data_IF_339605160036
#
_entry.id   IF_339605160036
#
_cell.length_a   1.000
_cell.length_b   1.000
_cell.length_c   1.000
_cell.angle_alpha   90.00
_cell.angle_beta   90.00
_cell.angle_gamma   90.00
#
_symmetry.space_group_name_H-M   'P 1'
#
loop_
_entity.id
_entity.type
_entity.pdbx_description
1 polymer ?
#
# COMPACT_ATOMS: atom_id res chain seq x y z
N UNK A 1 15.16 -15.27 1.91
CA UNK A 1 13.64 -14.48 2.72
C UNK A 1 14.75 -13.25 2.38
N UNK A 2 13.85 -12.06 1.64
CA UNK A 2 14.60 -11.08 1.79
C UNK A 2 14.01 -9.94 3.07
N UNK A 3 15.22 -9.29 3.33
CA UNK A 3 15.38 -8.90 4.57
C UNK A 3 14.42 -7.59 4.81
N UNK A 4 13.67 -7.06 3.54
CA UNK A 4 12.85 -5.89 3.23
C UNK A 4 11.32 -6.31 4.36
N UNK A 5 11.03 -5.18 5.46
CA UNK A 5 9.62 -5.06 6.04
C UNK A 5 9.03 -5.20 4.94
N UNK A 6 7.75 -6.00 4.78
CA UNK A 6 6.32 -6.05 4.42
C UNK A 6 5.71 -4.69 4.63
N UNK A 7 5.30 -4.17 3.83
CA UNK A 7 4.48 -3.11 3.84
C UNK A 7 3.00 -3.12 3.53
N UNK A 8 2.12 -2.70 4.30
CA UNK A 8 0.68 -2.50 4.42
C UNK A 8 -0.20 -1.16 3.27
N UNK A 9 -0.74 -1.61 2.29
CA UNK A 9 -1.22 0.05 1.47
C UNK A 9 -2.09 0.07 1.53
N UNK A 10 -3.22 0.69 2.82
CA UNK A 10 -4.98 0.69 1.98
C UNK A 10 -5.53 1.82 1.25
N UNK A 11 -6.31 1.92 0.28
CA UNK A 11 -6.22 2.37 -0.56
C UNK A 11 -8.51 2.51 -0.02
N UNK A 12 -8.61 3.59 0.07
CA UNK A 12 -9.91 4.00 0.20
C UNK A 12 -9.98 4.50 -1.84
N UNK A 13 -10.87 3.85 -2.46
CA UNK A 13 -11.12 4.28 -3.91
C UNK A 13 -12.44 5.32 -3.65
N UNK A 14 -12.92 6.16 -5.05
CA UNK A 14 -13.83 7.03 -4.62
C UNK A 14 -14.85 6.11 -5.05
N UNK A 15 -14.94 5.06 -5.58
CA UNK A 15 -15.77 4.17 -5.61
C UNK A 15 -15.50 2.56 -5.95
N UNK A 16 -16.24 2.22 -4.95
CA UNK A 16 -15.85 0.20 -5.01
C UNK A 16 -15.72 0.13 -3.38
N UNK A 17 -14.81 -1.37 -3.08
CA UNK A 17 -14.91 -1.51 -1.59
C UNK A 17 -13.23 -0.92 -1.37
N UNK A 18 -12.94 -0.61 -0.35
CA UNK A 18 -11.31 -0.58 -0.15
C UNK A 18 -10.55 -1.81 0.05
N UNK A 19 -9.22 -1.41 -1.04
CA UNK A 19 -8.12 -2.84 -1.05
C UNK A 19 -7.10 -2.15 0.24
N UNK A 20 -6.59 -3.60 0.41
CA UNK A 20 -5.21 -3.40 1.21
C UNK A 20 -4.32 -4.07 0.10
N UNK A 21 -2.87 -3.88 -0.08
CA UNK A 21 -2.21 -4.41 -1.06
C UNK A 21 -1.05 -4.39 0.48
N UNK A 22 -0.35 -5.85 -0.01
CA UNK A 22 1.05 -6.19 0.71
C UNK A 22 1.55 -6.48 -0.50
N UNK A 23 3.16 -5.68 0.21
CA UNK A 23 4.37 -5.16 -0.83
C UNK A 23 5.94 -5.28 -0.05
N UNK A 24 6.62 -6.13 -0.35
CA UNK A 24 8.55 -6.04 -0.14
C UNK A 24 8.91 -5.07 -1.00
N UNK A 25 8.32 -3.97 -1.45
CA UNK A 25 9.42 -3.23 -3.01
C UNK A 25 9.81 -2.16 -2.49
N UNK A 26 9.78 -1.99 -0.83
CA UNK A 26 9.96 -0.92 -0.54
C UNK A 26 11.04 -0.96 1.17
N UNK A 27 12.41 -0.24 1.30
CA UNK A 27 13.18 -0.62 2.03
C UNK A 27 12.73 -0.42 4.08
N UNK A 28 12.13 0.82 3.84
CA UNK A 28 11.36 1.06 4.97
C UNK A 28 10.15 2.17 4.67
N UNK A 29 9.55 1.70 5.85
CA UNK A 29 7.87 2.61 5.63
C UNK A 29 8.09 4.43 4.92
N UNK A 30 9.00 4.86 5.77
CA UNK A 30 9.59 6.39 5.23
C UNK A 30 9.68 5.85 3.59
N UNK A 31 10.54 5.00 2.99
CA UNK A 31 10.61 5.18 1.60
C UNK A 31 9.48 4.53 0.84
N UNK A 32 8.73 4.19 1.58
CA UNK A 32 7.19 3.64 0.70
C UNK A 32 6.59 4.85 0.91
N UNK A 33 6.02 5.65 2.15
CA UNK A 33 5.66 7.05 2.28
C UNK A 33 5.93 8.25 0.95
N UNK A 34 7.50 8.01 0.80
CA UNK A 34 8.14 9.21 0.01
C UNK A 34 7.91 8.70 -1.67
N UNK A 35 7.38 7.76 -2.01
CA UNK A 35 7.09 6.95 -3.00
C UNK A 35 5.48 7.25 -3.43
N UNK A 36 4.45 7.05 -2.18
CA UNK A 36 3.66 7.26 -3.11
C UNK A 36 3.09 8.47 -3.15
N UNK A 37 4.09 9.79 -2.01
CA UNK A 37 3.24 11.27 -2.13
C UNK A 37 4.54 11.78 -3.67
N UNK A 38 5.44 11.10 -3.89
CA UNK A 38 5.64 11.42 -5.39
C UNK A 38 4.98 10.66 -6.65
N UNK A 39 4.96 9.77 -6.30
CA UNK A 39 3.77 9.31 -7.71
C UNK A 39 2.35 10.07 -7.53
N UNK A 40 1.88 10.76 -6.84
CA UNK A 40 0.40 11.23 -6.23
C UNK A 40 0.82 12.46 -7.11
N UNK A 41 2.20 13.30 -6.86
CA UNK A 41 2.79 15.09 -7.07
C UNK A 41 2.70 14.79 -8.88
N UNK A 42 3.35 13.58 -9.23
CA UNK A 42 3.55 13.73 -10.38
C UNK A 42 2.32 13.01 -11.61
N UNK A 43 1.18 12.91 -10.56
CA UNK A 43 0.04 11.83 -11.44
C UNK A 43 0.44 10.89 -11.90
N UNK A 44 1.77 10.12 -11.53
CA UNK A 44 1.88 8.40 -12.46
C UNK A 44 1.44 7.52 -11.77
N UNK A 45 1.20 6.51 -12.33
CA UNK A 45 0.72 4.92 -11.86
C UNK A 45 1.78 4.93 -11.10
N UNK A 46 1.66 4.05 -9.63
CA UNK A 46 2.82 3.26 -8.74
C UNK A 46 2.28 1.98 -9.21
N UNK A 47 3.65 1.16 -9.49
CA UNK A 47 3.47 -0.10 -9.95
C UNK A 47 3.95 -0.88 -8.51
N UNK A 48 3.19 -1.81 -7.60
CA UNK A 48 3.73 -2.68 -6.68
C UNK A 48 3.61 -3.72 -6.78
N UNK A 49 4.94 -4.99 -6.58
CA UNK A 49 4.68 -6.29 -6.74
C UNK A 49 4.10 -6.91 -5.53
N UNK A 50 2.87 -7.84 -5.63
CA UNK A 50 2.19 -8.32 -4.65
C UNK A 50 3.11 -9.49 -3.69
N UNK A 51 3.16 -9.61 -2.37
CA UNK A 51 3.30 -10.34 -1.77
C UNK A 51 2.62 -11.23 -0.68
N UNK A 52 1.12 -10.93 -0.83
CA UNK A 52 0.06 -12.38 0.17
C UNK A 52 0.25 -13.46 -0.65
N UNK A 53 0.32 -14.37 0.70
CA UNK A 53 -0.13 -15.91 -0.07
C UNK A 53 -1.28 -15.98 -0.95
N UNK A 54 -2.27 -15.23 -0.94
CA UNK A 54 -3.57 -15.23 -1.40
C UNK A 54 -3.63 -14.90 -2.59
N UNK A 55 -2.46 -14.05 -3.12
CA UNK A 55 -2.11 -13.06 -4.47
C UNK A 55 -1.21 -14.31 -5.77
N UNK A 56 -1.63 -13.95 -6.96
CA UNK A 56 -1.46 -14.41 -8.13
C UNK A 56 0.52 -14.24 -7.98
N UNK A 57 0.75 -15.89 -7.95
CA UNK A 57 2.29 -15.53 -8.35
C UNK A 57 2.84 -14.27 -9.11
N UNK A 58 3.88 -13.95 -8.76
CA UNK A 58 4.12 -12.76 -9.50
C UNK A 58 3.07 -11.72 -9.66
N UNK A 59 2.00 -11.37 -9.59
CA UNK A 59 1.61 -10.80 -9.14
C UNK A 59 1.76 -9.07 -9.03
N UNK A 60 1.26 -8.13 -9.83
CA UNK A 60 1.29 -6.62 -9.61
C UNK A 60 0.02 -5.90 -9.19
N UNK A 61 0.17 -4.56 -8.30
CA UNK A 61 -0.89 -4.06 -8.30
C UNK A 61 -0.55 -2.81 -9.18
N UNK A 62 -1.13 -2.03 -9.83
CA UNK A 62 -1.15 -0.09 -10.22
C UNK A 62 -2.02 0.13 -9.65
N UNK A 63 -1.85 1.21 -9.21
CA UNK A 63 -1.97 2.17 -8.11
C UNK A 63 -2.36 3.66 -9.05
N UNK A 64 -3.60 3.57 -9.77
CA UNK A 64 -3.70 5.40 -10.13
C UNK A 64 -4.42 6.22 -9.01
N UNK A 65 -3.98 7.27 -8.50
CA UNK A 65 -4.23 7.90 -7.79
C UNK A 65 -5.18 8.88 -7.84
N UNK A 66 -6.20 9.19 -9.04
CA UNK A 66 -6.75 9.94 -9.49
C UNK A 66 -8.32 9.51 -8.83
N UNK A 67 -8.35 8.13 -8.63
CA UNK A 67 -9.55 7.70 -7.91
C UNK A 67 -9.64 7.01 -6.67
N UNK A 68 -8.61 7.68 -6.04
CA UNK A 68 -8.44 7.25 -4.73
C UNK A 68 -8.42 8.58 -3.90
N UNK A 69 -9.30 8.35 -2.89
CA UNK A 69 -9.72 9.22 -1.81
C UNK A 69 -8.62 9.78 -0.37
N UNK A 70 -8.29 8.23 -0.10
CA UNK A 70 -7.50 8.23 1.02
C UNK A 70 -5.99 7.08 1.03
N UNK A 71 -5.26 7.58 1.12
CA UNK A 71 -3.97 6.19 1.27
C UNK A 71 -3.87 5.84 2.94
N UNK A 72 -3.50 4.81 3.34
CA UNK A 72 -2.75 4.50 4.57
C UNK A 72 -1.80 3.67 4.33
N UNK A 73 -0.66 3.74 5.01
CA UNK A 73 0.68 3.01 5.03
C UNK A 73 1.09 2.66 6.59
N UNK A 74 1.54 1.14 6.76
CA UNK A 74 1.77 0.63 7.52
C UNK A 74 2.42 -0.65 7.45
N UNK A 75 3.72 -1.05 8.44
CA UNK A 75 4.31 -2.19 8.27
C UNK A 75 3.72 -3.01 8.87
N UNK A 76 3.64 -4.67 8.52
CA UNK A 76 2.95 -5.49 8.89
C UNK A 76 2.84 -5.63 10.30
N UNK A 77 3.85 -5.17 11.07
CA UNK A 77 4.37 -5.35 12.54
C UNK A 77 3.91 -4.37 13.45
N UNK A 78 2.80 -3.20 12.68
CA UNK A 78 2.24 -2.22 13.24
C UNK A 78 -0.04 -3.07 13.11
N UNK A 79 -0.23 -3.47 12.57
CA UNK A 79 -1.42 -4.53 12.52
C UNK A 79 -1.97 -4.84 14.16
N UNK A 80 -2.22 -4.12 14.64
CA UNK A 80 -2.67 -4.23 16.14
C UNK A 80 -2.86 -3.05 17.03
N UNK A 81 -2.00 -1.72 16.82
CA UNK A 81 -1.96 -0.80 17.42
C UNK A 81 -2.80 0.28 17.34
N UNK A 82 -3.64 0.25 16.29
CA UNK A 82 -4.40 1.35 16.13
C UNK A 82 -6.28 1.01 14.90
N UNK A 83 -6.68 -0.03 15.60
CA UNK A 83 -7.76 -0.43 15.74
C UNK A 83 -8.71 0.52 16.55
N UNK A 84 -8.44 1.56 16.06
CA UNK A 84 -8.65 3.35 17.01
C UNK A 84 -10.45 3.25 16.10
N UNK A 85 -11.34 2.48 17.03
CA UNK A 85 -12.90 2.98 16.89
C UNK A 85 -13.18 4.60 15.51
N UNK A 86 -14.00 3.88 14.60
CA UNK A 86 -15.29 5.05 14.44
C UNK A 86 -16.17 5.01 15.01
N UNK A 87 -16.09 6.41 15.42
CA UNK A 87 -17.40 7.17 16.44
C UNK A 87 -18.86 6.54 15.93
#
# INVERSE_FOLDING_TARGET
MSDKPEIHIWLQPVKGEPLTVRTGDFATLESAVVALNEAFDEGRTLRLRLTAPDDAEDGFALINFAHVVAVKVWPEAAKGADDGQYL
#
